data_IF_237648906986
#
_entry.id   IF_237648906986
#
_cell.length_a   1.000
_cell.length_b   1.000
_cell.length_c   1.000
_cell.angle_alpha   90.00
_cell.angle_beta   90.00
_cell.angle_gamma   90.00
#
_symmetry.space_group_name_H-M   'P 1'
#
loop_
_entity.id
_entity.type
_entity.pdbx_description
1 polymer ?
#
# COMPACT_ATOMS: atom_id res chain seq x y z
N UNK A 1 -6.26 7.63 6.75
CA UNK A 1 -6.15 7.23 5.71
C UNK A 1 -7.12 7.79 4.84
N UNK A 2 -8.24 8.85 4.31
CA UNK A 2 -8.51 9.52 3.22
C UNK A 2 -7.48 10.53 2.79
N UNK A 3 -6.60 11.26 3.75
CA UNK A 3 -5.41 11.94 3.19
C UNK A 3 -4.40 10.96 2.78
N UNK A 4 -3.95 9.79 2.68
CA UNK A 4 -3.19 9.12 2.20
C UNK A 4 -3.83 8.68 0.94
N UNK A 5 -4.89 8.11 0.69
CA UNK A 5 -5.65 7.46 -0.62
C UNK A 5 -5.84 9.04 -1.77
N UNK A 6 -5.77 10.10 -0.84
CA UNK A 6 -5.78 11.35 -1.72
C UNK A 6 -4.46 11.77 -2.31
N UNK A 7 -3.22 11.73 -1.09
CA UNK A 7 -1.84 11.72 -2.06
C UNK A 7 -1.55 10.78 -2.90
N UNK A 8 -2.01 9.39 -2.65
CA UNK A 8 -1.61 8.49 -3.37
C UNK A 8 -2.74 8.60 -5.17
N UNK A 9 -3.76 8.79 -4.99
CA UNK A 9 -4.73 9.21 -6.57
C UNK A 9 -3.68 10.97 -7.07
N UNK A 10 -3.05 11.31 -6.11
CA UNK A 10 -2.47 12.70 -7.00
C UNK A 10 -0.94 12.23 -7.25
N UNK A 11 -0.35 11.12 -7.01
CA UNK A 11 0.95 10.44 -7.11
C UNK A 11 0.92 9.60 -8.03
N UNK A 12 -0.19 9.13 -8.07
CA UNK A 12 -0.64 7.78 -9.65
C UNK A 12 -1.36 9.30 -10.86
N UNK A 13 -1.72 10.26 -10.64
CA UNK A 13 -2.12 10.89 -11.77
C UNK A 13 -0.43 12.09 -12.24
N UNK A 14 0.61 12.22 -11.31
CA UNK A 14 1.77 12.48 -11.48
C UNK A 14 2.38 11.53 -12.53
N UNK A 15 2.39 10.17 -12.62
CA UNK A 15 3.32 9.35 -13.42
C UNK A 15 2.55 9.41 -14.42
N UNK A 16 1.56 9.59 -15.45
CA UNK A 16 1.74 10.18 -16.89
C UNK A 16 2.39 11.24 -17.31
N UNK A 17 2.64 11.71 -16.47
CA UNK A 17 3.84 13.00 -17.14
C UNK A 17 5.34 12.81 -16.89
N UNK A 18 6.14 11.60 -16.36
CA UNK A 18 7.09 11.07 -16.47
C UNK A 18 7.98 11.46 -17.41
N UNK A 19 7.48 10.87 -18.27
CA UNK A 19 8.20 11.37 -19.56
C UNK A 19 8.62 12.24 -20.59
N UNK A 20 7.71 13.13 -20.28
CA UNK A 20 7.84 14.54 -20.70
C UNK A 20 8.40 15.33 -19.68
N UNK A 21 8.64 14.94 -18.40
CA UNK A 21 9.13 15.79 -17.50
C UNK A 21 10.97 15.73 -16.80
N UNK A 22 11.28 14.65 -17.82
CA UNK A 22 13.00 14.83 -17.56
C UNK A 22 13.24 14.37 -15.88
N UNK A 23 14.32 14.37 -16.11
CA UNK A 23 14.64 13.65 -14.43
C UNK A 23 14.44 14.57 -13.24
N UNK A 24 13.61 15.88 -13.53
CA UNK A 24 12.82 16.38 -12.17
C UNK A 24 11.79 15.43 -11.85
N UNK A 25 11.13 15.06 -13.26
CA UNK A 25 9.82 14.53 -12.63
C UNK A 25 9.51 13.14 -11.87
N UNK A 26 11.21 12.38 -12.53
CA UNK A 26 11.41 11.22 -11.98
C UNK A 26 11.75 11.00 -10.32
N UNK A 27 12.54 12.30 -10.31
CA UNK A 27 12.98 12.55 -8.61
C UNK A 27 11.86 12.76 -7.80
N UNK A 28 10.92 13.94 -8.55
CA UNK A 28 9.33 13.86 -7.71
C UNK A 28 8.74 12.67 -7.46
N UNK A 29 8.54 11.88 -8.87
CA UNK A 29 7.99 10.53 -8.46
C UNK A 29 8.94 9.67 -7.31
N UNK A 30 9.33 9.64 -7.16
CA UNK A 30 10.57 8.83 -6.09
C UNK A 30 10.37 9.86 -5.22
N UNK A 31 10.34 10.62 -4.56
CA UNK A 31 10.07 11.15 -3.52
C UNK A 31 8.62 11.26 -2.89
N UNK A 32 7.86 11.35 -3.60
CA UNK A 32 6.28 10.87 -3.49
C UNK A 32 6.38 9.42 -3.18
N UNK A 33 6.70 8.68 -4.19
CA UNK A 33 6.73 7.17 -3.79
C UNK A 33 7.10 6.61 -1.91
N UNK A 34 8.00 6.99 -1.70
CA UNK A 34 8.96 6.82 -0.67
C UNK A 34 7.92 7.92 0.57
N UNK A 35 7.26 8.65 0.05
CA UNK A 35 6.61 9.59 1.53
C UNK A 35 5.22 8.78 1.80
N UNK A 36 4.95 8.16 0.38
CA UNK A 36 3.60 7.26 0.56
C UNK A 36 3.74 6.08 1.35
N UNK A 37 5.12 5.50 1.43
CA UNK A 37 5.46 4.43 2.33
C UNK A 37 5.50 4.51 3.94
N UNK A 38 6.07 5.81 4.04
CA UNK A 38 6.48 6.29 5.37
C UNK A 38 4.88 6.83 6.20
N UNK A 39 3.74 7.24 5.02
CA UNK A 39 2.89 7.40 5.84
C UNK A 39 2.31 6.29 5.76
N UNK A 40 2.02 5.25 4.75
CA UNK A 40 1.43 4.29 5.42
C UNK A 40 2.11 3.25 6.43
N UNK A 41 3.33 2.99 6.51
CA UNK A 41 3.54 2.40 7.75
C UNK A 41 3.55 3.18 9.08
N UNK A 42 3.36 4.28 9.15
CA UNK A 42 2.67 5.21 9.99
C UNK A 42 1.49 4.92 10.57
N UNK A 43 0.55 4.66 9.68
CA UNK A 43 -0.94 4.28 9.76
C UNK A 43 -0.91 2.66 10.15
N UNK A 44 -0.06 2.33 9.87
CA UNK A 44 -0.15 0.78 10.18
C UNK A 44 0.28 0.51 11.73
N UNK A 45 1.35 1.29 11.80
CA UNK A 45 2.13 1.19 13.33
C UNK A 45 0.66 1.61 13.98
N UNK A 46 0.18 2.66 13.88
CA UNK A 46 -1.01 3.44 14.64
C UNK A 46 -2.09 2.65 14.88
N UNK A 47 -2.65 1.58 13.75
CA UNK A 47 -4.09 1.01 14.33
C UNK A 47 -3.55 -0.50 14.73
N UNK A 48 -2.19 -0.95 14.39
CA UNK A 48 -2.02 -1.92 15.12
C UNK A 48 -1.98 -2.17 16.48
N UNK A 49 -1.34 -0.86 16.98
CA UNK A 49 -0.98 0.06 18.24
C UNK A 49 -2.61 -0.17 19.21
N UNK A 50 -3.25 0.56 18.00
CA UNK A 50 -4.42 0.54 19.09
C UNK A 50 -5.34 -0.67 19.26
N UNK A 51 -5.53 -1.39 17.88
CA UNK A 51 -5.51 -2.72 18.38
C UNK A 51 -5.37 -3.55 19.19
N UNK A 52 -4.19 -3.67 19.10
CA UNK A 52 -3.54 -4.62 20.53
C UNK A 52 -4.05 -4.12 21.89
N UNK A 53 -3.78 -2.26 22.10
CA UNK A 53 -4.32 -2.18 23.23
C UNK A 53 -5.73 -2.23 23.36
N UNK A 54 -7.02 -2.39 22.42
CA UNK A 54 -8.34 -3.17 22.76
C UNK A 54 -8.23 -4.31 23.34
N UNK A 55 -7.08 -5.28 22.70
CA UNK A 55 -7.75 -6.80 22.59
C UNK A 55 -6.70 -6.81 24.16
N UNK A 56 -5.81 -6.62 24.47
CA UNK A 56 -5.04 -6.55 25.62
C UNK A 56 -6.30 -6.70 27.07
N UNK A 57 -6.82 -4.85 26.81
CA UNK A 57 -8.10 -4.70 27.43
C UNK A 57 -9.38 -6.24 27.93
N UNK A 58 -9.38 -6.64 26.89
CA UNK A 58 -10.41 -8.11 26.49
C UNK A 58 -9.33 -8.91 27.71
N UNK A 59 -8.62 -9.21 27.55
CA UNK A 59 -7.55 -10.09 28.35
C UNK A 59 -7.03 -10.12 28.80
N UNK A 60 -7.61 -9.60 30.17
CA UNK A 60 -7.05 -8.99 31.14
C UNK A 60 -6.87 -10.30 32.35
N UNK A 61 -5.46 -10.50 32.75
CA UNK A 61 -4.82 -10.81 33.96
C UNK A 61 -4.10 -12.18 34.00
N UNK A 62 -4.32 -13.09 32.28
CA UNK A 62 -4.22 -14.55 32.26
C UNK A 62 -3.15 -14.71 31.21
N UNK A 63 -2.49 -13.80 30.60
CA UNK A 63 -1.73 -14.47 29.18
C UNK A 63 -0.68 -14.27 29.66
N UNK A 64 0.26 -15.07 29.44
CA UNK A 64 1.64 -16.23 28.99
C UNK A 64 2.25 -15.00 27.96
N UNK A 65 3.29 -14.56 28.32
CA UNK A 65 4.19 -13.53 27.52
C UNK A 65 4.46 -13.98 25.90
N UNK A 66 4.23 -15.42 25.58
CA UNK A 66 4.39 -16.13 24.13
C UNK A 66 2.80 -15.92 23.69
N UNK A 67 1.85 -15.84 24.25
CA UNK A 67 0.37 -15.76 23.83
C UNK A 67 0.43 -14.54 23.57
N UNK A 68 1.10 -13.41 24.39
CA UNK A 68 0.92 -11.85 24.21
C UNK A 68 1.53 -11.66 22.39
N UNK A 69 2.73 -12.08 22.62
CA UNK A 69 3.75 -12.05 21.02
C UNK A 69 2.81 -12.67 19.88
N UNK A 70 2.26 -13.90 20.37
CA UNK A 70 1.26 -14.03 19.08
C UNK A 70 0.80 -13.65 18.65
N UNK A 71 -0.44 -13.06 19.48
CA UNK A 71 -1.81 -11.92 19.41
C UNK A 71 -1.31 -11.07 18.82
N UNK A 72 -0.34 -10.48 19.13
CA UNK A 72 0.28 -9.02 18.33
C UNK A 72 0.73 -9.62 16.76
N UNK A 73 1.25 -10.40 16.68
CA UNK A 73 1.79 -10.95 15.33
C UNK A 73 0.63 -11.06 14.14
N UNK A 74 -0.63 -11.62 15.15
CA UNK A 74 -1.50 -11.71 14.33
C UNK A 74 -2.37 -10.70 14.17
N UNK A 75 -2.47 -9.51 14.76
CA UNK A 75 -2.96 -8.27 14.51
C UNK A 75 -1.82 -7.67 13.80
N UNK A 76 -0.92 -7.28 13.92
CA UNK A 76 0.02 -6.77 13.13
C UNK A 76 -0.31 -7.12 11.30
N UNK A 77 -0.68 -8.20 10.98
CA UNK A 77 -0.71 -9.18 9.66
C UNK A 77 -2.09 -8.75 9.38
N UNK A 78 -2.83 -9.12 10.18
CA UNK A 78 -4.29 -8.93 10.18
C UNK A 78 -4.53 -7.08 9.63
N UNK A 79 -4.12 -6.15 9.87
CA UNK A 79 -4.38 -4.77 9.92
C UNK A 79 -3.57 -4.99 9.13
N UNK A 80 -2.16 -5.39 8.41
CA UNK A 80 -1.26 -5.39 7.32
C UNK A 80 -2.15 -5.70 5.76
N UNK A 81 -3.01 -7.20 5.77
CA UNK A 81 -3.82 -7.38 4.79
C UNK A 81 -5.33 -6.76 4.69
N UNK A 82 -5.33 -5.88 5.74
CA UNK A 82 -6.86 -4.83 5.44
C UNK A 82 -6.64 -3.88 4.57
N UNK A 83 -5.32 -3.56 5.16
CA UNK A 83 -4.99 -1.89 4.28
C UNK A 83 -4.04 -2.42 2.85
N UNK A 84 -3.83 -3.25 2.92
CA UNK A 84 -3.71 -3.90 1.03
C UNK A 84 -4.72 -3.95 0.84
N UNK A 85 -6.00 -4.04 1.04
CA UNK A 85 -6.78 -4.61 0.53
C UNK A 85 -7.67 -2.69 0.25
N UNK A 86 -7.44 -2.01 1.14
CA UNK A 86 -7.76 -0.33 1.00
C UNK A 86 -6.84 -0.16 -0.62
N UNK A 87 -5.57 -0.28 -0.08
CA UNK A 87 -4.95 0.21 -1.32
C UNK A 87 -5.44 -0.34 -2.62
N UNK A 88 -5.96 -1.70 -2.76
CA UNK A 88 -6.60 -2.30 -3.76
C UNK A 88 -7.41 -1.42 -4.17
N UNK A 89 -8.48 -1.20 -2.77
CA UNK A 89 -9.89 -0.55 -3.79
C UNK A 89 -9.53 1.13 -4.09
N UNK A 90 -8.42 1.83 -3.48
CA UNK A 90 -7.79 3.32 -3.93
C UNK A 90 -7.91 2.97 -5.31
N UNK A 91 -6.72 1.59 -5.59
CA UNK A 91 -6.44 1.62 -7.13
C UNK A 91 -7.54 1.74 -8.18
N UNK A 92 -8.43 0.81 -7.65
CA UNK A 92 -9.65 0.86 -8.61
C UNK A 92 -10.46 1.87 -8.73
N UNK A 93 -10.28 3.00 -7.32
CA UNK A 93 -11.41 3.91 -7.51
C UNK A 93 -10.48 5.03 -8.48
N UNK A 94 -9.37 4.83 -8.52
CA UNK A 94 -8.98 6.13 -9.18
C UNK A 94 -8.52 5.63 -11.18
N UNK A 95 -8.58 4.22 -11.13
CA UNK A 95 -8.25 3.48 -12.41
C UNK A 95 -10.25 4.02 -13.20
N UNK A 96 -11.31 3.42 -12.52
CA UNK A 96 -12.41 3.70 -12.68
C UNK A 96 -12.48 5.28 -13.21
N UNK A 97 -12.29 6.36 -12.33
CA UNK A 97 -12.76 7.63 -12.20
C UNK A 97 -11.62 8.60 -13.36
N UNK A 98 -10.49 7.84 -13.82
CA UNK A 98 -9.37 8.96 -14.45
C UNK A 98 -10.15 8.69 -15.76
N UNK A 99 -10.31 10.16 -16.37
CA UNK A 99 -10.12 10.34 -17.90
C UNK A 99 -8.75 10.11 -18.43
N UNK A 100 -7.58 9.80 -18.19
CA UNK A 100 -7.17 9.57 -18.70
C UNK A 100 -7.00 8.33 -19.74
N UNK A 101 -6.27 9.11 -21.03
CA UNK A 101 -6.15 7.48 -21.57
C UNK A 101 -7.41 6.55 -22.36
N UNK A 102 -6.99 5.92 -22.91
CA UNK A 102 -7.90 4.27 -22.86
C UNK A 102 -8.52 3.89 -22.12
N UNK A 103 -10.07 3.26 -22.07
CA UNK A 103 -9.94 2.44 -21.48
C UNK A 103 -9.75 1.08 -20.98
N UNK A 104 -9.63 0.52 -22.22
CA UNK A 104 -8.75 -0.80 -22.11
C UNK A 104 -7.37 -1.03 -21.48
N UNK A 105 -6.77 -0.13 -22.13
CA UNK A 105 -5.36 0.36 -21.43
C UNK A 105 -5.11 0.54 -19.89
N UNK A 106 -6.25 1.26 -19.24
CA UNK A 106 -6.41 1.20 -17.95
C UNK A 106 -7.10 -0.13 -17.51
N UNK A 107 -7.97 -0.89 -17.82
CA UNK A 107 -8.01 -1.48 -17.39
C UNK A 107 -6.87 -3.08 -17.10
N UNK A 108 -6.22 -2.70 -18.10
CA UNK A 108 -5.05 -3.50 -18.31
C UNK A 108 -4.19 -3.45 -17.22
N UNK A 109 -3.78 -1.91 -17.01
CA UNK A 109 -2.54 -1.01 -15.97
C UNK A 109 -3.47 -1.97 -14.45
N UNK A 110 -4.74 -1.68 -14.31
CA UNK A 110 -5.43 -1.92 -13.26
C UNK A 110 -5.83 -3.43 -12.89
N UNK A 111 -5.59 -4.38 -13.63
CA UNK A 111 -5.68 -5.82 -13.68
C UNK A 111 -3.92 -5.93 -13.20
N UNK A 112 -2.93 -5.33 -13.82
CA UNK A 112 -1.69 -5.80 -13.64
C UNK A 112 -1.24 -4.99 -11.91
N UNK A 113 -1.54 -3.89 -11.68
CA UNK A 113 -1.84 -3.52 -10.11
C UNK A 113 -2.21 -4.31 -9.01
N UNK A 114 -3.57 -4.89 -9.42
CA UNK A 114 -3.99 -5.83 -8.43
C UNK A 114 -3.67 -7.70 -8.29
N UNK A 115 -2.73 -7.88 -9.17
CA UNK A 115 -2.18 -8.93 -9.51
C UNK A 115 -0.59 -8.70 -9.12
N UNK A 116 -0.07 -7.91 -8.83
CA UNK A 116 1.24 -7.54 -7.97
C UNK A 116 0.57 -7.28 -6.89
N UNK A 117 -0.38 -6.18 -6.49
CA UNK A 117 -0.98 -6.69 -4.56
C UNK A 117 -1.25 -8.25 -4.22
N UNK A 118 -1.59 -8.87 -5.03
CA UNK A 118 -2.62 -10.13 -4.60
C UNK A 118 -1.31 -11.40 -4.34
N UNK A 119 0.38 -10.88 -4.96
CA UNK A 119 1.71 -11.90 -5.27
C UNK A 119 2.13 -10.85 -3.54
N UNK A 120 1.90 -10.17 -2.86
CA UNK A 120 2.32 -9.11 -1.60
C UNK A 120 2.06 -10.23 -0.17
N UNK A 121 1.04 -10.55 0.09
CA UNK A 121 0.73 -12.01 0.77
C UNK A 121 1.74 -12.87 1.07
N UNK A 122 2.08 -13.62 -0.57
CA UNK A 122 3.39 -14.82 -0.78
C UNK A 122 4.76 -14.28 -0.56
N UNK A 123 4.96 -12.97 -0.76
CA UNK A 123 6.46 -12.78 -0.40
C UNK A 123 6.16 -12.51 1.31
N UNK A 124 5.40 -11.82 1.82
CA UNK A 124 5.24 -11.50 3.43
C UNK A 124 6.00 -13.29 3.79
N UNK A 125 5.28 -14.33 3.62
CA UNK A 125 5.58 -15.62 3.68
C UNK A 125 6.36 -15.88 4.07
N UNK A 126 7.14 -15.59 2.72
CA UNK A 126 8.94 -15.94 2.26
C UNK A 126 9.59 -14.80 3.59
N UNK A 127 9.44 -14.60 4.92
CA UNK A 127 10.03 -13.02 5.76
C UNK A 127 10.49 -11.55 5.11
N UNK A 128 9.82 -11.54 3.58
CA UNK A 128 10.12 -10.23 3.20
C UNK A 128 9.87 -9.05 4.24
N UNK A 129 10.03 -8.20 4.73
CA UNK A 129 9.75 -7.07 5.73
C UNK A 129 8.51 -6.40 4.71
N UNK A 130 7.33 -5.82 5.18
CA UNK A 130 6.54 -5.39 4.95
C UNK A 130 6.72 -4.01 4.33
N UNK A 131 7.51 -3.60 4.39
CA UNK A 131 8.07 -2.22 4.03
C UNK A 131 8.17 -2.43 2.49
N UNK A 132 9.60 -3.56 2.72
CA UNK A 132 10.09 -4.17 1.17
C UNK A 132 8.80 -4.63 0.29
N UNK A 133 8.10 -5.37 0.76
CA UNK A 133 7.04 -6.12 -0.42
C UNK A 133 6.35 -4.78 -1.17
N UNK A 134 5.63 -3.56 0.04
CA UNK A 134 5.04 -2.34 -0.71
C UNK A 134 5.71 -1.73 -1.37
N UNK A 135 7.32 -1.17 -1.09
CA UNK A 135 8.16 -0.99 -2.16
C UNK A 135 8.13 -1.43 -3.70
N UNK A 136 8.25 -2.68 -3.31
CA UNK A 136 7.95 -3.56 -4.75
C UNK A 136 7.02 -3.10 -5.57
N UNK A 137 5.42 -3.45 -4.97
CA UNK A 137 4.22 -2.57 -5.34
C UNK A 137 4.21 -1.81 -6.29
N UNK A 138 4.70 -0.55 -5.09
CA UNK A 138 4.81 1.15 -5.65
C UNK A 138 6.06 1.04 -6.99
N UNK A 139 6.68 0.49 -6.46
CA UNK A 139 7.43 0.57 -7.87
C UNK A 139 7.23 -0.02 -9.23
N UNK A 140 6.50 -1.57 -9.03
CA UNK A 140 5.68 -1.86 -10.07
C UNK A 140 4.09 -0.90 -10.28
N UNK A 141 3.69 0.10 -9.59
CA UNK A 141 2.58 0.65 -10.32
C UNK A 141 3.50 2.33 -10.86
N UNK A 142 4.35 2.43 -10.69
CA UNK A 142 5.30 3.50 -10.92
C UNK A 142 5.80 3.25 -12.43
N UNK A 143 6.18 1.82 -12.66
CA UNK A 143 6.54 1.52 -14.13
C UNK A 143 5.13 1.13 -15.05
N UNK A 144 3.93 1.06 -14.82
CA UNK A 144 3.20 0.58 -15.17
C UNK A 144 1.96 1.90 -15.52
N UNK A 145 2.29 2.51 -14.78
CA UNK A 145 1.26 4.08 -14.84
C UNK A 145 1.89 5.22 -15.63
N UNK A 146 3.26 5.10 -15.29
CA UNK A 146 3.95 5.86 -16.36
C UNK A 146 4.41 5.63 -18.04
N UNK A 147 3.50 4.62 -17.85
CA UNK A 147 3.83 4.40 -19.49
C UNK A 147 2.40 4.62 -20.13
N UNK A 148 2.45 4.89 -21.53
CA UNK A 148 1.12 5.19 -22.21
C UNK A 148 0.36 4.74 -22.50
#
# INVERSE_FOLDING_TARGET
>A
WKKWKTDYHAWLNSLSRLRSGGKPAVSNAMFGLYGLLQQFETIQKKLTKERISEESEKIKGHTEKDEKDALESRILRGTLLELLKEVEQATRDYALNSSLGNTAIRTQKLVQSVETLEELPGLLRLNLKDVTALEYFFLKVLRLWSQP
#
